data_IF_510483418087
#
_entry.id   IF_510483418087
#
_cell.length_a   1.000
_cell.length_b   1.000
_cell.length_c   1.000
_cell.angle_alpha   90.00
_cell.angle_beta   90.00
_cell.angle_gamma   90.00
#
_symmetry.space_group_name_H-M   'P 1'
#
loop_
_entity.id
_entity.type
_entity.pdbx_description
1 polymer ?
#
# COMPACT_ATOMS: atom_id res chain seq x y z
N UNK A 1 -3.51 -8.05 -11.50
CA UNK A 1 -3.81 -7.09 -10.66
C UNK A 1 -2.81 -6.89 -9.73
N UNK A 2 -2.02 -5.32 -9.82
CA UNK A 2 -1.06 -5.20 -8.93
C UNK A 2 -1.65 -4.18 -8.10
N UNK A 3 -1.03 -4.91 -6.97
CA UNK A 3 -1.58 -3.68 -5.78
C UNK A 3 -0.69 -2.51 -5.63
N UNK A 4 -1.15 -1.41 -5.08
CA UNK A 4 -0.75 -0.37 -4.39
C UNK A 4 -0.13 -0.36 -3.22
N UNK A 5 1.12 0.64 -2.50
CA UNK A 5 1.83 0.38 -1.66
C UNK A 5 1.05 -0.26 -0.19
N UNK A 6 0.10 0.31 -0.15
CA UNK A 6 -0.60 -0.28 1.28
C UNK A 6 -1.79 -1.04 1.32
N UNK A 7 -2.14 -1.61 -0.02
CA UNK A 7 -2.99 -2.63 -0.57
C UNK A 7 -2.29 -4.31 -0.60
N UNK A 8 -3.14 -5.15 -0.86
CA UNK A 8 -2.14 -6.55 -0.86
C UNK A 8 -2.94 -7.33 -1.82
N UNK A 9 -2.64 -8.38 -2.10
CA UNK A 9 -3.21 -9.29 -3.03
C UNK A 9 -5.12 -9.67 -2.76
N UNK A 10 -5.39 -9.12 -1.58
CA UNK A 10 -7.01 -9.64 -1.51
C UNK A 10 -7.38 -8.16 -1.81
N UNK A 11 -8.36 -8.15 -2.97
CA UNK A 11 -8.70 -7.02 -3.92
C UNK A 11 -10.14 -7.60 -4.52
N UNK A 12 -10.62 -8.75 -3.68
CA UNK A 12 -11.94 -8.67 -3.90
C UNK A 12 -12.43 -9.58 -3.28
N UNK A 13 -14.53 -10.38 -2.88
CA UNK A 13 -14.48 -11.00 -2.34
C UNK A 13 -13.88 -10.33 -0.48
N UNK A 14 -14.54 -11.82 0.19
CA UNK A 14 -13.98 -11.42 1.86
C UNK A 14 -13.76 -12.64 2.07
N UNK A 15 -12.49 -12.53 2.93
CA UNK A 15 -11.74 -13.47 3.69
C UNK A 15 -12.50 -14.80 4.48
N UNK A 16 -12.49 -15.73 4.08
CA UNK A 16 -12.67 -16.74 4.76
C UNK A 16 -11.92 -16.68 6.35
N UNK A 17 -13.31 -16.77 7.25
CA UNK A 17 -12.44 -17.66 9.29
C UNK A 17 -12.08 -19.07 9.00
N UNK A 18 -11.78 -19.07 10.06
CA UNK A 18 -11.13 -20.83 10.33
C UNK A 18 -12.27 -21.51 9.98
N UNK A 19 -13.50 -21.41 10.22
CA UNK A 19 -14.38 -22.27 9.96
C UNK A 19 -15.21 -22.29 8.13
N UNK A 20 -14.52 -21.21 7.52
CA UNK A 20 -14.63 -21.35 5.97
C UNK A 20 -15.72 -19.98 6.10
N UNK A 21 -16.32 -19.42 6.84
CA UNK A 21 -17.50 -18.67 6.64
C UNK A 21 -16.74 -17.34 6.57
N UNK A 22 -17.64 -16.38 5.55
CA UNK A 22 -17.11 -15.23 5.27
C UNK A 22 -16.60 -14.60 6.69
N UNK A 23 -15.31 -13.49 7.17
CA UNK A 23 -15.10 -12.54 7.77
C UNK A 23 -16.48 -10.91 7.63
N UNK A 24 -17.16 -10.78 8.40
CA UNK A 24 -17.95 -9.51 8.07
C UNK A 24 -16.51 -8.56 7.98
N UNK A 25 -16.46 -7.20 7.35
CA UNK A 25 -15.44 -6.09 6.93
C UNK A 25 -14.50 -6.26 6.69
N UNK A 26 -14.60 -7.72 6.08
CA UNK A 26 -12.81 -8.11 5.28
C UNK A 26 -13.01 -8.05 3.85
N UNK A 27 -13.51 -6.89 3.19
CA UNK A 27 -14.02 -7.29 1.97
C UNK A 27 -12.84 -6.51 1.16
N UNK A 28 -12.35 -7.21 -0.06
CA UNK A 28 -11.02 -7.15 -0.75
C UNK A 28 -11.32 -5.21 -1.05
N UNK A 29 -10.30 -4.67 -1.91
CA UNK A 29 -10.26 -3.39 -1.15
C UNK A 29 -10.52 -2.97 -2.73
N UNK A 30 -10.74 -3.88 -3.51
CA UNK A 30 -11.25 -3.20 -5.10
C UNK A 30 -12.50 -4.07 -5.41
N UNK A 31 -13.44 -4.84 -4.79
CA UNK A 31 -14.37 -5.69 -4.46
C UNK A 31 -15.36 -4.44 -6.04
N UNK A 32 -15.41 -3.90 -5.65
CA UNK A 32 -16.34 -3.00 -6.44
C UNK A 32 -15.94 -3.43 -7.52
N UNK A 33 -14.68 -3.39 -8.33
CA UNK A 33 -14.50 -3.44 -9.75
C UNK A 33 -14.45 -5.03 -10.31
N UNK A 34 -14.13 -5.75 -9.13
CA UNK A 34 -13.85 -7.16 -9.59
C UNK A 34 -14.57 -7.82 -8.64
N UNK A 35 -15.30 -8.77 -9.81
CA UNK A 35 -16.25 -10.00 -9.50
C UNK A 35 -16.98 -10.19 -10.93
N UNK A 36 -18.37 -11.32 -10.13
CA UNK A 36 -19.34 -11.78 -11.73
C UNK A 36 -20.21 -10.26 -12.02
N UNK A 37 -20.04 -9.97 -13.25
CA UNK A 37 -20.63 -8.64 -13.89
C UNK A 37 -20.22 -7.90 -13.48
N UNK A 38 -19.06 -7.09 -12.68
CA UNK A 38 -17.89 -6.37 -12.43
C UNK A 38 -17.60 -5.99 -13.46
N UNK A 39 -16.68 -4.70 -13.95
CA UNK A 39 -16.16 -3.83 -14.68
C UNK A 39 -14.55 -5.14 -15.18
N UNK A 40 -14.36 -5.13 -14.01
CA UNK A 40 -13.88 -6.86 -14.39
C UNK A 40 -13.75 -8.51 -13.63
N UNK A 41 -15.19 -8.73 -14.95
CA UNK A 41 -15.85 -9.64 -14.67
C UNK A 41 -15.28 -10.96 -14.37
N UNK A 42 -14.97 -11.95 -13.77
CA UNK A 42 -14.69 -12.95 -12.94
C UNK A 42 -15.53 -14.32 -13.71
N UNK A 43 -16.32 -14.17 -14.46
CA UNK A 43 -17.16 -14.76 -15.56
C UNK A 43 -16.05 -15.24 -16.75
N UNK A 44 -15.40 -13.92 -17.25
CA UNK A 44 -14.64 -14.30 -18.85
C UNK A 44 -13.54 -14.04 -17.98
N UNK A 45 -12.97 -13.80 -16.84
CA UNK A 45 -11.13 -13.85 -17.04
C UNK A 45 -10.88 -14.62 -15.21
N UNK A 46 -10.04 -15.52 -15.31
CA UNK A 46 -9.22 -15.95 -14.18
C UNK A 46 -8.23 -14.47 -13.84
N UNK A 47 -8.87 -13.91 -12.74
CA UNK A 47 -8.15 -12.71 -11.87
C UNK A 47 -7.10 -13.16 -11.02
N UNK A 48 -5.95 -12.66 -11.11
CA UNK A 48 -4.98 -13.18 -10.04
C UNK A 48 -4.52 -11.82 -9.28
N UNK A 49 -4.16 -11.79 -8.06
CA UNK A 49 -4.35 -10.69 -7.37
C UNK A 49 -2.37 -11.66 -6.31
N UNK A 50 -1.30 -10.99 -6.70
CA UNK A 50 -0.03 -11.24 -6.12
C UNK A 50 0.61 -10.31 -4.86
N UNK A 51 0.81 -10.64 -4.08
CA UNK A 51 1.39 -9.98 -2.62
C UNK A 51 2.70 -9.80 -2.96
N UNK A 52 3.08 -8.53 -3.25
CA UNK A 52 4.58 -8.36 -3.41
C UNK A 52 5.59 -8.84 -2.10
N UNK A 53 6.83 -9.22 -2.54
CA UNK A 53 7.89 -9.91 -1.57
C UNK A 53 8.60 -8.34 -1.17
N UNK A 54 8.76 -8.40 0.78
CA UNK A 54 8.57 -6.91 0.88
C UNK A 54 7.43 -6.71 1.64
N UNK A 55 6.50 -6.83 1.24
CA UNK A 55 5.35 -6.22 1.75
C UNK A 55 4.77 -7.16 3.55
N UNK A 56 4.09 -6.06 4.20
CA UNK A 56 4.02 -6.13 5.13
C UNK A 56 2.03 -7.25 5.38
N UNK A 57 1.79 -7.96 4.22
CA UNK A 57 0.84 -8.67 4.33
C UNK A 57 0.72 -10.35 3.43
N UNK A 58 2.03 -10.62 4.14
CA UNK A 58 1.80 -12.27 3.75
C UNK A 58 2.77 -12.14 3.26
N UNK A 59 3.78 -11.76 1.83
CA UNK A 59 4.61 -12.31 1.70
C UNK A 59 5.89 -11.78 2.42
N UNK A 60 7.08 -13.00 2.24
CA UNK A 60 8.77 -12.50 3.20
C UNK A 60 8.68 -11.23 2.58
N UNK A 61 9.29 -10.63 3.94
CA UNK A 61 9.22 -9.23 4.33
C UNK A 61 9.71 -8.90 5.78
N UNK A 62 10.68 -7.37 5.80
CA UNK A 62 11.39 -7.08 7.19
C UNK A 62 10.55 -8.23 7.96
N UNK A 63 9.53 -8.40 8.21
CA UNK A 63 8.79 -8.85 9.77
C UNK A 63 8.65 -10.62 9.76
N UNK A 64 9.83 -10.94 8.58
CA UNK A 64 9.78 -12.26 8.68
C UNK A 64 11.24 -12.84 9.00
N UNK A 65 11.25 -14.03 9.65
CA UNK A 65 12.04 -14.77 10.46
C UNK A 65 13.78 -14.51 9.72
N UNK A 66 14.35 -14.22 9.95
CA UNK A 66 15.73 -14.03 9.43
C UNK A 66 16.69 -15.59 9.41
N UNK A 67 16.60 -16.59 8.42
CA UNK A 67 17.23 -17.58 8.50
C UNK A 67 18.64 -17.30 9.08
N UNK A 68 19.40 -16.24 8.85
CA UNK A 68 20.90 -16.33 9.15
C UNK A 68 20.89 -15.57 10.78
N UNK A 69 19.92 -15.65 11.45
CA UNK A 69 19.82 -14.56 12.77
C UNK A 69 18.57 -15.37 13.23
N UNK A 70 18.96 -16.45 13.74
CA UNK A 70 17.57 -17.37 14.21
C UNK A 70 16.81 -16.46 15.24
N UNK A 71 15.77 -16.72 15.42
CA UNK A 71 14.92 -15.88 16.77
C UNK A 71 14.76 -14.54 16.61
N UNK A 72 15.02 -13.91 15.33
CA UNK A 72 15.09 -12.23 14.79
C UNK A 72 14.19 -12.42 13.80
N UNK A 73 13.36 -11.60 13.19
CA UNK A 73 13.38 -10.93 12.16
C UNK A 73 13.83 -10.33 10.72
N UNK A 74 14.23 -9.93 9.97
CA UNK A 74 14.79 -9.43 9.06
C UNK A 74 15.36 -7.73 9.41
N UNK A 75 13.85 -7.01 9.62
CA UNK A 75 13.81 -5.81 10.28
C UNK A 75 14.65 -4.53 8.64
N UNK A 76 15.91 -3.84 8.61
CA UNK A 76 16.08 -3.05 8.15
C UNK A 76 16.81 -4.36 7.51
N UNK A 77 18.14 -5.55 7.96
CA UNK A 77 18.39 -6.52 6.88
C UNK A 77 17.62 -6.98 5.58
N UNK A 78 16.81 -6.71 5.59
CA UNK A 78 15.64 -7.30 4.65
C UNK A 78 16.35 -6.58 3.04
N UNK A 79 16.33 -7.82 2.17
CA UNK A 79 17.23 -7.00 0.83
C UNK A 79 16.48 -6.65 -0.07
N UNK A 80 17.05 -4.95 -0.27
CA UNK A 80 16.03 -3.91 -0.97
C UNK A 80 15.85 -4.63 -2.32
N UNK A 81 14.35 -5.02 -2.43
CA UNK A 81 13.25 -4.96 -3.42
C UNK A 81 12.73 -4.20 -4.34
N UNK A 82 12.80 -4.18 -5.73
CA UNK A 82 12.63 -3.36 -6.93
C UNK A 82 11.02 -3.30 -7.26
N UNK A 83 10.74 -2.82 -8.13
CA UNK A 83 9.37 -2.98 -8.96
C UNK A 83 9.85 -4.16 -9.94
N UNK A 84 11.23 -3.98 -10.60
CA UNK A 84 10.99 -5.12 -11.92
C UNK A 84 11.49 -6.28 -10.84
N UNK A 85 12.08 -6.20 -9.45
CA UNK A 85 11.96 -7.71 -8.80
C UNK A 85 10.99 -8.26 -8.69
N UNK A 86 9.98 -7.51 -8.40
CA UNK A 86 8.37 -7.74 -8.22
C UNK A 86 7.88 -8.33 -9.13
N UNK A 87 7.64 -7.82 -10.04
CA UNK A 87 7.35 -8.25 -11.86
C UNK A 87 8.12 -9.44 -12.19
N UNK A 88 9.69 -10.14 -11.53
CA UNK A 88 9.77 -10.91 -12.24
C UNK A 88 9.48 -12.36 -10.85
N UNK A 89 9.26 -11.73 -9.85
CA UNK A 89 8.79 -12.77 -9.30
C UNK A 89 7.17 -13.08 -9.55
N UNK A 90 6.33 -12.37 -9.92
CA UNK A 90 4.98 -12.42 -10.44
C UNK A 90 5.51 -12.81 -11.43
N UNK A 91 5.84 -12.82 -12.64
CA UNK A 91 6.27 -13.67 -13.95
C UNK A 91 6.72 -15.49 -13.53
N UNK A 92 7.55 -15.38 -12.84
CA UNK A 92 8.34 -16.79 -12.26
C UNK A 92 6.76 -17.34 -11.53
N UNK A 93 6.15 -16.64 -10.55
CA UNK A 93 4.68 -17.51 -10.34
C UNK A 93 3.69 -17.77 -11.59
N UNK A 94 3.43 -17.23 -12.18
CA UNK A 94 2.71 -17.14 -13.72
C UNK A 94 3.06 -18.34 -13.91
N UNK A 95 4.21 -18.23 -14.59
CA UNK A 95 4.78 -19.71 -15.35
C UNK A 95 4.79 -21.08 -14.46
N UNK A 96 4.70 -20.97 -13.47
CA UNK A 96 4.63 -22.32 -12.48
C UNK A 96 3.25 -22.75 -12.28
N UNK A 97 2.18 -21.88 -12.24
CA UNK A 97 0.56 -21.95 -12.98
C UNK A 97 0.61 -22.14 -14.25
N UNK A 98 1.35 -22.29 -15.63
CA UNK A 98 0.78 -22.68 -16.68
C UNK A 98 0.24 -21.51 -17.61
N UNK A 99 0.72 -20.40 -16.95
CA UNK A 99 0.04 -19.03 -17.61
C UNK A 99 1.44 -17.87 -18.14
N UNK A 100 0.78 -18.52 -19.64
CA UNK A 100 2.09 -18.32 -20.59
C UNK A 100 1.34 -16.39 -21.17
N UNK A 101 0.37 -16.06 -21.16
CA UNK A 101 0.15 -14.97 -21.55
C UNK A 101 -1.22 -14.25 -20.81
N UNK A 102 -1.28 -13.08 -20.26
CA UNK A 102 -2.15 -12.06 -19.61
C UNK A 102 -2.94 -11.23 -20.49
N UNK A 103 -4.29 -11.30 -20.48
CA UNK A 103 -5.78 -10.74 -20.92
C UNK A 103 -5.16 -9.31 -20.88
N UNK A 104 -4.78 -8.83 -19.38
CA UNK A 104 -4.26 -7.18 -18.98
C UNK A 104 -3.59 -7.56 -17.63
N UNK A 105 -2.67 -6.61 -17.52
CA UNK A 105 -2.34 -6.34 -16.24
C UNK A 105 -2.80 -4.98 -16.04
N UNK A 106 -3.41 -4.34 -14.55
CA UNK A 106 -4.16 -3.58 -14.46
C UNK A 106 -3.40 -3.25 -12.53
N UNK A 107 -3.41 -2.14 -12.51
CA UNK A 107 -2.75 -1.58 -11.17
C UNK A 107 -2.57 0.09 -11.23
N UNK A 108 -2.99 0.65 -10.10
CA UNK A 108 -2.71 1.71 -9.47
C UNK A 108 -1.84 2.07 -8.44
N UNK A 109 -1.39 3.44 -8.83
CA UNK A 109 -0.27 3.78 -8.29
C UNK A 109 0.99 3.48 -8.43
N UNK A 110 1.62 2.48 -7.09
CA UNK A 110 2.69 1.97 -7.15
C UNK A 110 2.21 -0.11 -8.22
N UNK A 111 1.28 -0.21 -8.05
CA UNK A 111 0.67 -1.27 -8.93
C UNK A 111 0.48 -0.71 -10.50
N UNK A 112 0.43 0.42 -10.65
CA UNK A 112 0.68 1.06 -11.72
C UNK A 112 2.04 1.23 -12.39
N UNK A 113 2.90 1.47 -11.81
CA UNK A 113 4.47 0.90 -11.93
C UNK A 113 4.57 -0.39 -12.31
N UNK A 114 4.28 -1.16 -11.49
CA UNK A 114 4.35 -2.75 -11.42
C UNK A 114 3.47 -2.88 -13.13
N UNK A 115 2.37 -2.46 -13.56
CA UNK A 115 2.14 -2.85 -14.88
C UNK A 115 2.84 -2.40 -15.58
N UNK A 116 3.28 -1.26 -15.92
CA UNK A 116 4.42 -0.52 -16.98
C UNK A 116 5.51 -1.16 -16.94
N UNK A 117 6.21 -1.62 -15.85
CA UNK A 117 7.24 -2.97 -15.86
C UNK A 117 7.25 -4.13 -16.27
N UNK A 118 5.98 -4.30 -15.83
CA UNK A 118 5.35 -5.59 -16.99
C UNK A 118 5.49 -5.86 -18.53
N UNK A 119 4.87 -4.37 -18.96
CA UNK A 119 4.82 -4.26 -20.50
C UNK A 119 6.05 -4.28 -21.07
N UNK A 120 7.46 -3.72 -19.99
CA UNK A 120 8.51 -3.10 -20.50
C UNK A 120 9.61 -4.71 -20.67
N UNK A 121 9.11 -5.48 -19.56
CA UNK A 121 10.13 -6.84 -19.71
C UNK A 121 9.41 -7.83 -20.28
N UNK A 122 8.22 -7.64 -20.56
CA UNK A 122 7.62 -9.04 -20.85
C UNK A 122 6.60 -8.70 -22.16
N UNK A 123 7.04 -7.82 -22.79
CA UNK A 123 5.59 -7.20 -23.76
C UNK A 123 5.02 -8.14 -24.64
N UNK A 124 5.45 -9.12 -24.47
CA UNK A 124 5.11 -10.41 -25.50
C UNK A 124 4.02 -10.89 -24.99
N UNK A 125 4.05 -11.18 -23.52
CA UNK A 125 3.36 -11.94 -22.23
C UNK A 125 1.95 -11.19 -21.96
N UNK A 126 1.82 -9.76 -22.20
CA UNK A 126 0.80 -9.03 -22.05
C UNK A 126 0.15 -8.26 -23.25
N UNK A 127 -1.07 -8.23 -23.34
CA UNK A 127 -2.10 -7.75 -24.17
C UNK A 127 -2.39 -6.19 -24.43
N UNK A 128 -2.89 -6.01 -22.93
CA UNK A 128 -3.38 -4.76 -22.07
C UNK A 128 -2.50 -4.26 -21.13
N UNK A 129 -2.08 -3.30 -20.93
CA UNK A 129 -1.83 -2.41 -19.49
C UNK A 129 -2.55 -1.44 -19.58
N UNK A 130 -3.30 -1.39 -18.22
CA UNK A 130 -4.27 -0.62 -17.41
C UNK A 130 -3.72 -0.12 -16.32
N UNK A 131 -2.91 1.62 -16.51
CA UNK A 131 -1.77 1.89 -15.70
C UNK A 131 -2.56 2.86 -15.06
N UNK A 132 -3.00 2.86 -13.83
CA UNK A 132 -4.14 3.87 -13.07
C UNK A 132 -3.48 5.18 -12.25
N UNK A 133 -3.88 6.37 -12.42
CA UNK A 133 -2.71 6.76 -11.06
C UNK A 133 -1.55 7.04 -10.90
N UNK A 134 -0.41 7.07 -11.81
CA UNK A 134 0.56 6.30 -11.91
C UNK A 134 1.49 7.09 -12.50
N UNK A 135 2.60 7.14 -12.53
CA UNK A 135 3.85 7.71 -13.74
C UNK A 135 5.16 6.99 -13.82
N UNK A 136 5.64 6.80 -14.65
CA UNK A 136 6.92 6.13 -15.47
C UNK A 136 8.03 6.84 -14.48
N UNK A 137 8.51 8.21 -14.32
CA UNK A 137 8.53 8.99 -13.03
C UNK A 137 8.45 10.03 -12.44
N UNK A 138 8.87 9.90 -10.96
CA UNK A 138 8.08 10.86 -10.00
C UNK A 138 8.76 11.75 -10.13
N UNK A 139 7.97 13.12 -9.79
CA UNK A 139 8.10 14.15 -10.16
C UNK A 139 9.40 15.12 -8.82
N UNK A 140 9.76 15.92 -8.63
CA UNK A 140 10.92 16.90 -7.99
C UNK A 140 9.66 16.83 -6.76
N UNK A 141 8.87 17.09 -6.54
CA UNK A 141 7.52 17.50 -5.45
C UNK A 141 7.51 16.21 -5.15
N UNK A 142 7.12 15.29 -5.82
CA UNK A 142 6.58 13.78 -5.30
C UNK A 142 7.92 13.03 -4.68
N UNK A 143 8.95 13.45 -4.93
CA UNK A 143 10.93 12.46 -4.40
C UNK A 143 10.64 14.05 -3.24
N UNK A 144 10.17 14.84 -3.10
CA UNK A 144 10.79 15.96 -1.78
C UNK A 144 9.09 15.47 -0.90
N UNK A 145 8.05 15.06 -1.34
CA UNK A 145 7.36 14.15 -0.60
C UNK A 145 7.82 13.17 0.28
N UNK A 146 8.17 12.18 -0.74
CA UNK A 146 8.26 10.89 0.11
C UNK A 146 9.58 10.89 0.86
N UNK A 147 10.69 11.68 0.33
CA UNK A 147 11.74 12.45 1.53
C UNK A 147 11.40 12.76 3.06
N UNK A 148 10.24 13.39 2.94
CA UNK A 148 9.59 13.89 4.21
C UNK A 148 8.97 12.93 5.08
N UNK A 149 8.61 12.04 4.31
CA UNK A 149 8.25 11.18 4.90
C UNK A 149 8.73 9.85 5.02
N UNK A 150 9.88 9.81 4.76
CA UNK A 150 10.99 8.45 5.09
C UNK A 150 11.78 9.06 6.10
N UNK A 151 11.81 10.56 6.17
CA UNK A 151 12.56 11.42 7.51
C UNK A 151 11.39 11.38 8.61
N UNK A 152 10.39 10.94 8.68
CA UNK A 152 9.40 11.33 9.78
C UNK A 152 9.44 9.98 10.59
N UNK A 153 10.14 8.98 9.73
CA UNK A 153 9.89 7.59 10.12
C UNK A 153 10.94 6.94 10.69
N UNK A 154 12.23 7.54 9.82
CA UNK A 154 13.68 6.81 10.25
C UNK A 154 14.32 7.66 11.60
N UNK A 155 13.59 9.19 11.74
CA UNK A 155 14.26 9.95 13.14
C UNK A 155 13.03 10.02 14.23
N UNK A 156 11.85 8.90 13.72
CA UNK A 156 11.30 8.49 15.09
C UNK A 156 12.32 7.59 16.14
N UNK A 157 11.72 8.01 17.51
CA UNK A 157 13.06 7.48 18.60
C UNK A 157 12.83 5.92 18.49
N UNK A 158 11.88 5.53 18.10
CA UNK A 158 11.05 3.92 17.96
C UNK A 158 11.16 3.06 16.54
N UNK A 159 12.33 3.87 15.77
CA UNK A 159 12.74 3.05 14.71
C UNK A 159 13.78 2.15 15.14
N UNK A 160 14.96 2.58 15.12
CA UNK A 160 16.21 1.93 15.87
C UNK A 160 16.85 1.10 14.81
N UNK A 161 16.77 2.20 14.23
CA UNK A 161 17.49 2.20 12.34
C UNK A 161 16.64 0.92 11.62
N UNK A 162 15.33 0.75 12.05
CA UNK A 162 14.45 -0.31 11.46
C UNK A 162 14.68 -1.42 12.02
N UNK A 163 14.77 -1.72 13.04
CA UNK A 163 15.27 -3.04 13.90
C UNK A 163 14.23 -2.59 15.20
N UNK A 164 13.50 -2.17 14.99
CA UNK A 164 12.74 -1.83 16.12
C UNK A 164 11.62 -3.06 16.89
N UNK A 165 11.55 -4.01 15.74
CA UNK A 165 10.54 -5.15 16.55
C UNK A 165 11.71 -5.92 17.27
N UNK A 166 12.79 -6.21 17.24
CA UNK A 166 13.98 -6.41 17.89
C UNK A 166 14.19 -5.45 19.36
N UNK A 167 13.44 -4.76 19.50
CA UNK A 167 13.45 -3.75 20.86
C UNK A 167 11.73 -3.85 21.05
N UNK A 168 11.27 -4.48 20.36
CA UNK A 168 9.40 -4.36 20.99
C UNK A 168 8.85 -3.10 20.45
N UNK A 169 9.50 -2.08 20.12
CA UNK A 169 8.43 -0.93 19.93
C UNK A 169 8.35 -1.09 18.55
N UNK A 170 7.58 0.12 17.64
CA UNK A 170 6.93 0.54 16.66
C UNK A 170 6.83 1.91 16.51
N UNK A 171 7.54 2.47 15.24
CA UNK A 171 7.87 3.64 15.27
C UNK A 171 6.38 4.66 14.93
N UNK A 172 5.44 4.51 15.37
CA UNK A 172 4.28 5.08 15.14
C UNK A 172 3.93 6.53 14.95
N UNK A 173 5.16 7.09 15.22
CA UNK A 173 5.27 8.52 15.30
C UNK A 173 5.60 8.74 13.69
N UNK A 174 6.23 8.59 13.64
CA UNK A 174 6.70 8.62 12.02
C UNK A 174 6.07 8.18 11.03
N UNK A 175 5.30 7.08 11.29
CA UNK A 175 4.37 6.12 10.34
C UNK A 175 2.93 6.82 10.26
N UNK A 176 2.93 7.61 11.41
CA UNK A 176 1.12 8.47 11.34
C UNK A 176 1.59 9.68 10.37
N UNK A 177 2.90 10.41 10.85
CA UNK A 177 3.03 11.63 9.99
C UNK A 177 3.46 11.46 8.79
N UNK A 178 3.80 10.08 7.84
CA UNK A 178 4.32 9.53 6.80
C UNK A 178 2.90 9.65 5.87
N UNK A 179 1.81 8.73 6.69
CA UNK A 179 0.49 8.83 6.36
C UNK A 179 -0.07 10.16 5.85
N UNK A 180 -0.26 11.08 6.66
CA UNK A 180 -0.75 12.56 6.90
C UNK A 180 -0.27 13.09 5.37
N UNK A 181 1.39 13.18 5.35
CA UNK A 181 1.77 13.79 4.13
C UNK A 181 0.87 12.93 3.28
N UNK A 182 1.31 11.83 2.98
CA UNK A 182 0.42 11.30 1.64
C UNK A 182 -0.80 11.68 1.63
N UNK A 183 -1.75 11.60 2.48
CA UNK A 183 -3.82 12.31 2.52
C UNK A 183 -3.40 13.41 2.02
N UNK A 184 -2.57 14.37 2.19
CA UNK A 184 -2.52 15.68 1.90
C UNK A 184 -2.11 15.87 0.24
N UNK A 185 -0.99 14.90 -0.35
CA UNK A 185 -0.71 14.70 -1.62
C UNK A 185 -2.13 13.93 -2.27
N UNK A 186 -2.82 13.25 -2.15
CA UNK A 186 -3.65 12.30 -3.02
C UNK A 186 -4.81 13.13 -3.11
N UNK A 187 -5.61 14.32 -2.88
CA UNK A 187 -6.32 14.96 -3.15
C UNK A 187 -5.62 16.43 -3.45
N UNK A 188 -6.72 16.75 -4.64
CA UNK A 188 -6.23 18.27 -4.98
C UNK A 188 -6.71 19.09 -4.27
N UNK A 189 -6.66 20.49 -4.13
CA UNK A 189 -6.99 21.40 -2.92
C UNK A 189 -8.56 21.79 -3.17
N UNK A 190 -8.85 22.08 -4.69
CA UNK A 190 -10.16 22.04 -4.85
C UNK A 190 -11.08 20.85 -4.02
N UNK A 191 -10.84 19.47 -4.33
CA UNK A 191 -11.15 18.87 -3.50
C UNK A 191 -11.41 18.49 -2.07
N UNK A 192 -10.53 19.03 -1.49
CA UNK A 192 -10.06 19.20 -0.09
C UNK A 192 -10.82 20.22 0.51
N UNK A 193 -10.96 21.21 -0.42
CA UNK A 193 -11.38 22.63 0.30
C UNK A 193 -13.18 22.28 0.46
N UNK A 194 -13.48 21.26 -1.00
CA UNK A 194 -14.84 20.86 -1.36
C UNK A 194 -15.73 19.90 -0.08
N UNK A 195 -14.93 19.27 0.18
CA UNK A 195 -15.09 18.42 1.20
C UNK A 195 -15.00 18.62 2.76
N UNK A 196 -13.80 19.46 2.98
CA UNK A 196 -13.52 20.31 4.77
C UNK A 196 -13.76 21.46 4.77
N UNK A 197 -13.17 22.40 3.63
CA UNK A 197 -13.29 23.94 3.58
C UNK A 197 -12.72 24.01 5.03
N UNK A 198 -13.32 25.25 5.88
CA UNK A 198 -13.10 25.17 7.23
C UNK A 198 -13.85 25.05 8.08
N UNK A 199 -14.50 24.25 7.87
CA UNK A 199 -15.56 23.58 8.97
C UNK A 199 -14.38 23.24 10.46
N UNK A 200 -15.68 23.71 11.18
CA UNK A 200 -15.05 23.17 12.66
C UNK A 200 -15.32 21.94 13.06
N UNK A 201 -14.66 21.19 13.86
CA UNK A 201 -15.39 19.91 14.70
C UNK A 201 -16.48 20.01 15.92
N UNK A 202 -16.32 20.91 16.39
CA UNK A 202 -16.66 21.12 17.68
C UNK A 202 -17.75 23.06 17.79
N UNK A 203 -18.13 23.38 16.50
CA UNK A 203 -18.73 24.58 16.00
C UNK A 203 -17.58 25.78 16.47
N UNK A 204 -17.12 25.82 17.43
CA UNK A 204 -16.20 26.58 17.70
C UNK A 204 -14.40 27.06 17.46
N UNK A 205 -13.72 27.95 17.50
CA UNK A 205 -12.48 27.78 17.82
C UNK A 205 -11.83 28.24 19.34
N UNK A 206 -11.41 27.00 19.87
CA UNK A 206 -10.62 27.00 20.95
C UNK A 206 -9.39 27.48 21.13
N UNK A 207 -8.69 28.24 20.18
CA UNK A 207 -7.27 28.51 20.09
C UNK A 207 -6.45 27.65 20.90
N UNK A 208 -6.54 26.41 20.61
CA UNK A 208 -5.38 25.08 21.56
C UNK A 208 -4.65 25.07 20.31
N UNK A 209 -3.87 24.58 21.11
CA UNK A 209 -1.95 24.37 20.05
C UNK A 209 -2.14 22.24 20.03
N UNK A 210 -2.56 21.71 21.01
CA UNK A 210 -3.33 20.78 20.74
C UNK A 210 -4.35 19.48 20.60
N UNK A 211 -5.19 20.64 20.78
CA UNK A 211 -6.62 20.11 20.07
C UNK A 211 -6.87 20.04 18.68
N UNK A 212 -7.98 19.29 18.56
CA UNK A 212 -8.44 19.37 16.93
C UNK A 212 -9.62 20.38 16.76
N UNK A 213 -8.76 21.21 15.80
CA UNK A 213 -10.15 22.55 16.04
C UNK A 213 -11.00 22.43 14.52
N UNK A 214 -10.09 21.89 13.30
CA UNK A 214 -11.03 21.45 12.06
C UNK A 214 -10.98 19.94 11.44
N UNK A 215 -12.07 20.16 10.67
CA UNK A 215 -12.97 18.72 10.03
C UNK A 215 -11.22 17.94 9.76
N UNK A 216 -10.42 18.59 8.29
CA UNK A 216 -9.29 17.91 8.07
C UNK A 216 -8.42 17.63 9.27
N UNK A 217 -7.93 18.62 9.84
CA UNK A 217 -7.17 17.61 11.20
C UNK A 217 -7.71 16.36 11.81
N UNK A 218 -8.91 16.30 12.00
CA UNK A 218 -9.60 14.95 12.44
C UNK A 218 -9.50 13.51 11.47
N UNK A 219 -9.45 14.51 10.49
CA UNK A 219 -9.42 13.60 8.90
C UNK A 219 -8.52 12.73 9.35
N UNK A 220 -6.76 13.76 9.00
CA UNK A 220 -5.79 13.24 9.01
C UNK A 220 -5.26 12.66 10.27
N UNK A 221 -5.73 12.91 11.36
CA UNK A 221 -4.90 12.10 12.40
C UNK A 221 -5.90 10.77 12.19
N UNK A 222 -6.87 10.17 12.25
CA UNK A 222 -7.83 9.06 11.41
C UNK A 222 -7.08 8.02 10.45
N UNK A 223 -7.10 9.03 9.54
CA UNK A 223 -6.25 8.40 8.64
C UNK A 223 -4.77 7.45 9.07
N UNK A 224 -3.81 8.31 9.94
CA UNK A 224 -2.83 8.24 10.45
C UNK A 224 -3.04 7.42 11.42
N UNK A 225 -4.15 7.23 12.27
CA UNK A 225 -3.60 6.16 13.17
C UNK A 225 -4.21 4.86 12.67
N UNK A 226 -5.20 4.67 12.05
CA UNK A 226 -5.06 3.38 11.24
C UNK A 226 -4.33 3.24 10.48
N UNK A 227 -3.55 4.06 9.48
CA UNK A 227 -2.65 3.15 8.78
C UNK A 227 -1.27 2.93 10.05
N UNK A 228 -0.70 3.60 11.02
CA UNK A 228 0.05 2.85 11.83
C UNK A 228 -0.39 1.60 12.87
N UNK A 229 -0.62 1.02 12.43
CA UNK A 229 -2.28 -0.09 13.39
C UNK A 229 -1.26 -1.29 12.23
N UNK A 230 -1.20 -1.70 11.04
CA UNK A 230 -1.00 -2.08 9.96
C UNK A 230 0.25 -2.62 9.39
N UNK A 231 0.81 -1.21 9.35
CA UNK A 231 1.67 -1.02 8.51
C UNK A 231 3.15 -1.06 9.12
N UNK A 232 4.36 -2.05 7.98
CA UNK A 232 5.19 -2.29 8.66
C UNK A 232 6.33 -0.44 7.63
N UNK A 233 7.28 -0.30 8.87
CA UNK A 233 7.70 0.64 8.31
C UNK A 233 9.35 0.55 7.82
N UNK A 234 9.80 -0.52 7.68
CA UNK A 234 11.16 -0.80 6.80
C UNK A 234 10.65 -0.82 5.28
#
# INVERSE_FOLDING_TARGET
VCHALNASHHFAGLHAGPDGEPLPKSQGWWDNMIGPGKPVDTNRFFVIGINNPGSCFGSTGPTSPNPDVPGQPYGADFPVVTVEDWVAAQALLLQRLGITQLAAVIGGSLGGMQALAWTLHYPERVRHCIAIATAPNLSAENIAFNEVARRAIVTDPDFHGGHYLRHGTLPRRGLRLARMIGHITYLSDDVMNTRFGRALRNGEIAFSTQDIEFQIESYLRHQADKFAEYFDAN
#
